data_IF_628688116329
#
_entry.id   IF_628688116329
#
_cell.length_a   1.000
_cell.length_b   1.000
_cell.length_c   1.000
_cell.angle_alpha   90.00
_cell.angle_beta   90.00
_cell.angle_gamma   90.00
#
_symmetry.space_group_name_H-M   'P 1'
#
loop_
_entity.id
_entity.type
_entity.pdbx_description
1 polymer ?
#
# COMPACT_ATOMS: atom_id res chain seq x y z
N UNK A 1 -16.21 -5.14 -1.42
CA UNK A 1 -15.36 -5.45 -0.67
C UNK A 1 -14.13 -4.89 -1.31
N UNK A 2 -13.41 -3.74 -0.71
CA UNK A 2 -12.58 -3.14 -1.78
C UNK A 2 -11.02 -3.76 -1.45
N UNK A 3 -10.88 -4.47 -0.21
CA UNK A 3 -9.55 -5.18 0.20
C UNK A 3 -9.70 -6.34 0.38
N UNK A 4 -8.75 -7.41 -0.20
CA UNK A 4 -9.05 -8.86 0.37
C UNK A 4 -7.47 -8.41 1.61
N UNK A 5 -7.89 -9.02 2.82
CA UNK A 5 -6.92 -9.01 4.08
C UNK A 5 -6.06 -10.03 3.49
N UNK A 6 -5.02 -9.63 3.50
CA UNK A 6 -3.45 -10.55 3.55
C UNK A 6 -3.56 -10.79 4.68
N UNK A 7 -3.66 -12.08 5.61
CA UNK A 7 -3.67 -12.44 6.86
C UNK A 7 -2.39 -12.93 7.59
N UNK A 8 -1.06 -12.74 6.43
CA UNK A 8 -0.06 -12.25 7.02
C UNK A 8 0.90 -11.72 7.06
N UNK A 9 0.30 -10.49 6.45
CA UNK A 9 0.34 -9.02 7.03
C UNK A 9 0.24 -8.81 8.72
N UNK A 10 -0.98 -9.44 8.65
CA UNK A 10 -1.67 -9.19 10.35
C UNK A 10 -0.29 -9.94 11.14
N UNK A 11 0.94 -10.99 11.24
CA UNK A 11 1.87 -11.40 11.86
C UNK A 11 2.80 -10.32 11.50
N UNK A 12 2.97 -8.84 10.49
CA UNK A 12 3.75 -7.66 11.03
C UNK A 12 3.26 -6.72 11.50
N UNK A 13 2.24 -6.54 11.39
CA UNK A 13 1.65 -5.15 11.58
C UNK A 13 1.10 -5.29 13.27
N UNK A 14 0.59 -6.37 13.73
CA UNK A 14 -0.03 -6.49 14.97
C UNK A 14 0.54 -7.22 15.76
N UNK A 15 2.02 -7.98 15.41
CA UNK A 15 2.87 -8.44 16.41
C UNK A 15 4.51 -7.72 16.26
N UNK A 16 5.08 -7.99 15.26
CA UNK A 16 6.59 -7.56 14.49
C UNK A 16 6.78 -6.20 14.73
N UNK A 17 6.18 -5.07 14.32
CA UNK A 17 6.10 -4.24 14.31
C UNK A 17 5.81 -3.68 15.93
N UNK A 18 4.34 -3.41 16.08
CA UNK A 18 4.36 -3.49 17.33
C UNK A 18 5.33 -3.72 18.76
N UNK A 19 5.72 -5.17 18.43
CA UNK A 19 7.17 -5.52 19.59
C UNK A 19 7.78 -4.37 19.33
N UNK A 20 8.55 -4.26 18.45
CA UNK A 20 9.54 -3.47 17.90
C UNK A 20 9.61 -1.98 18.85
N UNK A 21 8.13 -0.95 18.51
CA UNK A 21 7.76 0.18 18.61
C UNK A 21 7.68 -0.46 20.25
N UNK A 22 7.15 -0.94 21.13
CA UNK A 22 7.11 -1.07 22.48
C UNK A 22 8.91 -0.91 23.29
N UNK A 23 9.65 -1.87 22.74
CA UNK A 23 10.93 -2.03 23.12
C UNK A 23 11.20 -0.94 23.23
N UNK A 24 11.25 0.23 22.38
CA UNK A 24 11.82 1.24 22.80
C UNK A 24 11.30 2.43 23.94
N UNK A 25 10.45 1.99 24.48
CA UNK A 25 10.07 2.57 25.58
C UNK A 25 10.04 1.42 26.60
N UNK A 26 8.86 0.98 27.13
CA UNK A 26 8.67 0.37 28.51
C UNK A 26 8.65 -1.15 28.30
N UNK A 27 8.46 -1.58 26.97
CA UNK A 27 8.04 -2.97 26.86
C UNK A 27 6.86 -4.02 26.73
N UNK A 28 5.90 -2.99 27.69
CA UNK A 28 5.00 -3.56 28.68
C UNK A 28 3.87 -4.78 27.38
N UNK A 29 3.70 -3.83 26.31
CA UNK A 29 2.77 -4.27 24.62
C UNK A 29 3.64 -5.40 24.11
N UNK A 30 5.30 -5.36 23.81
CA UNK A 30 5.78 -6.35 23.52
C UNK A 30 5.71 -7.90 24.43
N UNK A 31 5.25 -7.28 25.85
CA UNK A 31 5.15 -8.55 26.89
C UNK A 31 3.97 -9.05 26.57
N UNK A 32 2.66 -8.23 26.41
CA UNK A 32 1.59 -9.19 26.10
C UNK A 32 1.24 -9.41 25.27
N UNK A 33 1.88 -8.94 24.07
CA UNK A 33 2.29 -9.77 22.40
C UNK A 33 2.63 -11.48 22.36
N UNK A 34 3.85 -11.42 23.12
CA UNK A 34 4.49 -12.57 23.16
C UNK A 34 3.89 -13.41 24.37
N UNK A 35 3.28 -12.86 25.68
CA UNK A 35 2.33 -13.66 26.11
C UNK A 35 1.35 -14.50 25.25
N UNK A 36 0.67 -14.04 24.71
CA UNK A 36 -0.31 -14.41 23.43
C UNK A 36 0.34 -15.50 22.57
N UNK A 37 1.40 -14.60 21.66
CA UNK A 37 1.44 -15.31 20.34
C UNK A 37 3.15 -16.13 20.42
N UNK A 38 3.72 -15.59 21.34
CA UNK A 38 5.08 -16.54 21.29
C UNK A 38 4.81 -17.94 22.14
N UNK A 39 5.86 -19.15 21.52
CA UNK A 39 5.39 -20.10 21.83
C UNK A 39 6.36 -20.69 23.00
N UNK A 40 6.96 -20.04 23.06
CA UNK A 40 7.91 -19.84 24.24
C UNK A 40 7.46 -19.91 25.51
N UNK A 41 6.34 -18.79 25.14
CA UNK A 41 5.54 -18.51 26.75
C UNK A 41 4.21 -18.96 27.17
N UNK A 42 3.99 -20.27 26.16
CA UNK A 42 2.93 -21.11 25.92
C UNK A 42 2.77 -21.97 27.54
N UNK A 43 1.40 -22.11 27.68
CA UNK A 43 1.33 -22.54 28.94
C UNK A 43 1.90 -24.16 29.31
N UNK A 44 2.47 -24.35 28.23
CA UNK A 44 3.16 -25.77 27.73
C UNK A 44 4.78 -25.74 28.44
N UNK A 45 5.14 -24.81 28.59
CA UNK A 45 6.47 -24.40 28.99
C UNK A 45 6.75 -23.82 29.89
N UNK A 46 6.63 -25.00 31.23
CA UNK A 46 6.61 -24.39 32.94
C UNK A 46 7.91 -24.32 33.08
N UNK A 47 9.22 -25.08 32.89
CA UNK A 47 10.52 -24.82 33.01
C UNK A 47 11.20 -23.62 33.02
N UNK A 48 11.22 -23.25 34.09
CA UNK A 48 11.95 -21.61 34.49
C UNK A 48 11.84 -20.36 33.81
N UNK A 49 9.95 -20.13 34.19
CA UNK A 49 9.34 -18.95 33.61
C UNK A 49 10.32 -17.82 33.53
N UNK A 50 11.41 -17.73 34.20
CA UNK A 50 12.10 -16.11 34.23
C UNK A 50 13.13 -16.12 33.38
N UNK A 51 13.75 -17.26 33.50
CA UNK A 51 14.95 -17.40 32.28
C UNK A 51 14.01 -17.55 30.47
N UNK A 52 12.82 -18.03 30.56
CA UNK A 52 12.27 -17.74 29.13
C UNK A 52 12.04 -16.52 29.14
N UNK A 53 11.21 -15.55 29.84
CA UNK A 53 11.51 -14.32 30.08
C UNK A 53 11.96 -13.47 29.77
N UNK A 54 13.57 -13.54 30.33
CA UNK A 54 14.51 -12.93 29.90
C UNK A 54 14.92 -13.16 28.53
N UNK A 55 15.03 -14.46 28.14
CA UNK A 55 15.09 -14.59 26.48
C UNK A 55 14.53 -14.03 25.80
N UNK A 56 12.93 -13.59 25.91
CA UNK A 56 12.31 -13.63 24.84
C UNK A 56 12.32 -11.72 25.05
N UNK A 57 12.64 -11.67 26.19
CA UNK A 57 13.27 -9.82 26.17
C UNK A 57 14.34 -9.39 25.33
N UNK A 58 15.71 -10.25 25.70
CA UNK A 58 16.65 -10.07 24.44
C UNK A 58 16.59 -10.29 23.15
N UNK A 59 15.90 -11.74 22.51
CA UNK A 59 15.21 -12.05 21.61
C UNK A 59 14.01 -10.49 20.58
N UNK A 60 13.41 -10.05 21.71
CA UNK A 60 12.64 -8.92 21.13
C UNK A 60 13.81 -7.72 21.08
N UNK A 61 14.46 -7.48 21.69
CA UNK A 61 15.38 -6.37 21.57
C UNK A 61 16.30 -6.33 20.16
N UNK A 62 16.54 -7.72 19.82
CA UNK A 62 17.37 -7.90 18.79
C UNK A 62 16.57 -7.65 17.36
N UNK A 63 15.27 -8.12 17.52
CA UNK A 63 14.02 -7.75 16.48
C UNK A 63 13.85 -6.30 15.98
N UNK A 64 13.93 -5.64 17.32
CA UNK A 64 13.76 -4.37 17.85
C UNK A 64 14.48 -3.78 17.00
N UNK A 65 15.69 -3.78 16.82
CA UNK A 65 16.77 -2.92 16.65
C UNK A 65 17.15 -2.97 15.26
N UNK A 66 16.67 -4.32 14.56
CA UNK A 66 16.38 -4.79 13.33
C UNK A 66 15.68 -4.21 12.58
N UNK A 67 14.18 -3.84 12.65
CA UNK A 67 12.86 -3.28 12.70
C UNK A 67 13.31 -1.75 12.22
N UNK A 68 14.05 -1.10 13.40
CA UNK A 68 14.76 0.34 13.51
C UNK A 68 15.85 0.91 12.55
N UNK A 69 16.41 -0.03 12.30
CA UNK A 69 17.52 -0.01 11.48
C UNK A 69 17.46 -0.22 9.94
N UNK A 70 15.74 -0.32 10.16
CA UNK A 70 15.21 -0.59 8.66
C UNK A 70 15.68 -1.60 8.03
N UNK A 71 16.29 -2.98 8.11
CA UNK A 71 16.80 -4.31 7.66
C UNK A 71 15.21 -5.02 6.80
N UNK A 72 15.74 -5.30 5.80
CA UNK A 72 14.79 -6.48 5.16
C UNK A 72 13.84 -7.15 5.73
N UNK A 73 12.76 -7.38 5.41
CA UNK A 73 11.82 -8.22 5.50
C UNK A 73 12.27 -9.32 6.03
N UNK A 74 13.43 -10.18 5.08
CA UNK A 74 14.19 -11.50 5.43
C UNK A 74 14.96 -11.28 6.24
N UNK A 75 15.73 -10.58 7.40
CA UNK A 75 16.65 -10.69 8.43
C UNK A 75 15.77 -10.26 9.52
N UNK A 76 14.41 -9.57 9.34
CA UNK A 76 13.69 -9.32 10.83
C UNK A 76 13.04 -10.32 10.98
N UNK A 77 12.64 -11.66 9.93
CA UNK A 77 11.92 -12.99 9.88
C UNK A 77 12.89 -14.05 10.40
N UNK A 78 13.67 -13.85 9.54
CA UNK A 78 15.01 -14.83 10.26
C UNK A 78 15.32 -14.53 11.78
N UNK A 79 15.79 -13.32 12.18
CA UNK A 79 15.73 -13.11 13.77
C UNK A 79 14.77 -13.65 14.51
N UNK A 80 13.31 -13.78 14.26
CA UNK A 80 11.96 -14.50 14.81
C UNK A 80 11.98 -15.79 14.55
N UNK A 81 12.97 -16.15 13.46
CA UNK A 81 12.65 -17.71 12.82
C UNK A 81 13.91 -18.38 14.16
N UNK A 82 14.97 -17.73 14.00
CA UNK A 82 16.08 -18.35 15.12
C UNK A 82 15.79 -18.15 16.27
N UNK A 83 15.49 -17.26 16.81
CA UNK A 83 14.71 -16.90 18.05
C UNK A 83 13.82 -17.75 18.74
N UNK A 84 12.72 -18.57 17.77
CA UNK A 84 11.38 -19.04 18.06
C UNK A 84 10.74 -18.36 18.42
N UNK A 85 10.71 -16.43 18.57
CA UNK A 85 10.17 -15.83 19.53
C UNK A 85 8.44 -15.85 19.21
N UNK A 86 8.40 -15.97 18.17
CA UNK A 86 6.71 -15.46 17.37
C UNK A 86 6.57 -16.98 16.70
N UNK A 87 5.40 -17.29 16.43
CA UNK A 87 4.67 -18.30 14.95
C UNK A 87 4.47 -17.80 13.64
N UNK A 88 5.79 -17.51 13.10
CA UNK A 88 6.07 -17.08 11.94
C UNK A 88 5.20 -18.17 10.95
N UNK A 89 3.93 -17.08 9.78
CA UNK A 89 2.92 -17.77 9.03
C UNK A 89 3.81 -18.75 8.33
N UNK A 90 3.24 -19.98 7.46
CA UNK A 90 3.98 -20.70 7.17
C UNK A 90 4.52 -20.24 5.45
N UNK A 91 3.49 -19.60 5.15
CA UNK A 91 4.15 -18.86 3.52
C UNK A 91 5.22 -18.03 3.94
N UNK A 92 5.32 -17.24 4.91
CA UNK A 92 6.30 -15.66 5.16
C UNK A 92 7.68 -16.79 5.46
N UNK A 93 7.68 -18.01 6.23
CA UNK A 93 8.56 -18.64 6.49
C UNK A 93 9.44 -19.54 5.31
N UNK A 94 8.57 -20.24 4.53
CA UNK A 94 9.37 -20.86 3.18
C UNK A 94 9.67 -19.43 2.34
N UNK A 95 9.43 -18.58 2.09
CA UNK A 95 9.94 -17.18 1.78
C UNK A 95 10.69 -16.68 2.11
N UNK A 96 10.93 -16.79 3.49
CA UNK A 96 12.75 -16.50 4.13
C UNK A 96 13.43 -17.20 3.58
N UNK A 97 13.25 -18.32 3.38
CA UNK A 97 14.37 -19.58 2.46
C UNK A 97 14.82 -19.58 1.51
N UNK A 98 13.88 -18.83 0.33
CA UNK A 98 13.78 -18.97 -0.77
C UNK A 98 14.36 -17.47 -1.40
N UNK A 99 14.98 -17.43 -2.36
CA UNK A 99 15.85 -16.30 -3.04
C UNK A 99 14.61 -16.05 -4.35
N UNK A 100 14.75 -14.92 -4.94
CA UNK A 100 13.94 -14.58 -6.31
C UNK A 100 14.47 -15.51 -7.33
N UNK A 101 15.76 -16.21 -7.65
CA UNK A 101 16.04 -17.02 -8.48
C UNK A 101 15.58 -18.65 -7.82
N UNK A 102 14.76 -19.04 -6.92
CA UNK A 102 14.07 -20.14 -6.67
C UNK A 102 13.19 -20.17 -7.10
N UNK A 103 12.64 -18.65 -7.65
CA UNK A 103 11.14 -19.06 -8.38
C UNK A 103 10.55 -19.89 -9.59
N UNK A 104 10.09 -20.58 -9.64
CA UNK A 104 9.41 -20.95 -10.79
C UNK A 104 8.22 -21.35 -11.13
N UNK A 105 7.65 -22.02 -11.93
CA UNK A 105 5.83 -21.70 -12.34
C UNK A 105 5.50 -23.05 -11.58
N UNK A 106 6.37 -23.74 -10.68
CA UNK A 106 5.11 -24.84 -9.66
C UNK A 106 5.48 -23.70 -8.42
N UNK A 107 5.78 -22.92 -8.06
CA UNK A 107 5.07 -22.75 -6.84
C UNK A 107 4.16 -21.95 -6.89
N UNK A 108 3.34 -21.90 -5.49
CA UNK A 108 2.21 -20.89 -5.33
C UNK A 108 2.07 -19.73 -5.65
N UNK A 109 1.29 -19.31 -6.18
CA UNK A 109 1.47 -18.00 -6.39
C UNK A 109 1.57 -16.54 -5.80
N UNK A 110 0.80 -17.30 -3.82
CA UNK A 110 1.10 -16.09 -2.94
C UNK A 110 2.70 -16.26 -2.21
N UNK A 111 3.11 -17.64 -2.73
CA UNK A 111 4.61 -17.60 -2.34
C UNK A 111 5.23 -16.69 -3.48
N UNK A 112 5.53 -17.01 -4.59
CA UNK A 112 6.26 -16.02 -5.61
C UNK A 112 5.84 -14.53 -4.80
N UNK A 113 4.90 -14.15 -4.53
CA UNK A 113 5.00 -12.89 -4.28
C UNK A 113 5.78 -12.38 -3.03
N UNK A 114 5.48 -13.32 -1.90
CA UNK A 114 5.99 -12.96 -0.81
C UNK A 114 7.82 -13.06 -1.01
N UNK A 115 8.09 -14.37 -2.06
CA UNK A 115 9.61 -14.28 -2.45
C UNK A 115 10.24 -12.99 -2.36
N UNK A 116 9.56 -11.88 -3.84
CA UNK A 116 10.08 -10.81 -4.46
C UNK A 116 9.80 -9.58 -2.96
N UNK A 117 8.71 -9.82 -1.93
CA UNK A 117 8.89 -8.73 -1.30
C UNK A 117 9.95 -8.65 0.26
N UNK A 118 10.96 -10.00 0.42
CA UNK A 118 11.14 -10.31 1.48
C UNK A 118 12.36 -9.68 1.12
N UNK A 119 12.98 -9.47 0.28
CA UNK A 119 14.26 -8.13 0.13
C UNK A 119 14.23 -7.00 0.36
N UNK A 120 12.98 -6.46 0.17
CA UNK A 120 12.21 -5.04 0.70
C UNK A 120 12.82 -4.46 2.12
N UNK A 121 12.84 -2.85 2.09
CA UNK A 121 12.73 -2.69 3.52
C UNK A 121 11.88 -3.00 4.66
N UNK A 122 11.85 -3.21 5.73
CA UNK A 122 10.51 -3.48 6.81
C UNK A 122 9.80 -2.07 7.17
N UNK A 123 10.08 -1.10 6.48
CA UNK A 123 9.44 -0.14 6.75
C UNK A 123 8.41 0.20 5.60
N UNK A 124 8.31 -0.68 4.64
CA UNK A 124 7.46 -0.77 3.59
C UNK A 124 6.16 -1.47 4.26
N UNK A 125 6.48 -2.25 5.21
CA UNK A 125 5.38 -2.57 5.75
C UNK A 125 4.23 -2.15 6.25
N UNK A 126 4.99 -0.93 7.46
CA UNK A 126 4.60 -0.26 7.69
C UNK A 126 3.34 0.98 6.70
N UNK A 127 4.34 1.61 6.26
CA UNK A 127 4.12 1.98 5.06
C UNK A 127 2.80 1.91 4.59
N UNK A 128 2.37 0.11 4.06
CA UNK A 128 1.43 -0.52 3.37
C UNK A 128 0.53 -0.17 4.48
N UNK A 129 0.53 -0.81 5.77
CA UNK A 129 -0.44 -0.92 7.05
C UNK A 129 -1.21 0.62 6.59
N UNK A 130 -0.11 2.02 7.08
CA UNK A 130 -0.87 2.83 6.87
C UNK A 130 -1.13 3.33 5.92
N UNK A 131 -0.77 3.11 4.15
CA UNK A 131 -2.05 2.81 3.42
C UNK A 131 -3.72 2.68 3.21
N UNK A 132 -3.46 1.27 3.36
CA UNK A 132 -4.59 0.44 3.35
C UNK A 132 -5.97 0.82 5.02
N UNK A 133 -5.03 1.57 5.90
CA UNK A 133 -6.21 1.49 7.17
C UNK A 133 -6.05 3.14 6.91
N UNK A 134 -5.98 3.93 5.78
CA UNK A 134 -6.31 5.01 5.44
C UNK A 134 -5.47 6.70 6.86
N UNK A 135 -4.49 5.73 7.35
CA UNK A 135 -3.14 6.97 8.12
C UNK A 135 -2.03 7.41 7.31
N UNK A 136 -2.35 7.51 5.64
CA UNK A 136 -1.33 7.92 4.96
C UNK A 136 -2.42 9.09 4.04
N UNK A 137 -2.14 10.16 3.53
CA UNK A 137 -2.42 11.20 2.71
C UNK A 137 -2.69 10.94 1.32
N UNK A 138 -2.74 9.41 1.03
CA UNK A 138 -2.49 8.99 -0.55
C UNK A 138 -3.79 8.07 -0.08
N UNK A 139 -4.73 8.31 -1.02
CA UNK A 139 -5.94 7.45 -1.26
C UNK A 139 -6.35 7.30 -2.90
N UNK A 140 -6.92 6.47 -3.17
CA UNK A 140 -7.30 6.06 -4.57
C UNK A 140 -8.39 6.84 -4.68
N UNK A 141 -8.69 7.50 -6.14
CA UNK A 141 -10.12 8.31 -6.42
C UNK A 141 -11.27 7.52 -5.87
N UNK A 142 -11.34 6.23 -6.00
CA UNK A 142 -12.55 6.11 -4.99
C UNK A 142 -12.71 5.87 -3.62
N UNK A 143 -11.98 5.83 -2.74
CA UNK A 143 -11.38 5.48 -1.29
C UNK A 143 -12.42 7.47 -0.80
N UNK A 144 -11.77 8.49 -1.49
CA UNK A 144 -12.12 9.51 -1.01
C UNK A 144 -13.55 9.92 -1.06
N UNK A 145 -14.75 9.27 -1.42
CA UNK A 145 -16.01 9.89 -1.33
C UNK A 145 -16.70 9.99 0.04
N UNK A 146 -16.45 11.25 -0.01
CA UNK A 146 -17.33 11.88 1.89
C UNK A 146 -16.07 12.58 2.54
N UNK A 147 -15.36 12.28 2.13
CA UNK A 147 -14.07 13.35 2.65
C UNK A 147 -13.73 14.69 1.81
N UNK A 148 -13.05 15.48 2.79
CA UNK A 148 -12.50 16.96 2.29
C UNK A 148 -10.56 16.81 3.05
N UNK A 149 -10.34 17.44 2.34
CA UNK A 149 -8.94 17.60 2.27
C UNK A 149 -8.55 19.18 2.53
N UNK A 150 -7.68 20.17 3.01
CA UNK A 150 -7.12 21.45 2.87
C UNK A 150 -6.40 21.53 1.33
N UNK A 151 -5.83 20.36 1.38
CA UNK A 151 -5.16 20.52 0.21
C UNK A 151 -4.56 19.02 -0.78
N UNK A 152 -5.44 18.75 -2.14
CA UNK A 152 -5.34 17.75 -2.60
C UNK A 152 -4.62 17.96 -4.05
N UNK A 153 -3.84 17.15 -4.36
CA UNK A 153 -2.70 16.75 -5.49
C UNK A 153 -3.23 15.60 -6.10
N UNK A 154 -3.88 15.59 -7.43
CA UNK A 154 -4.39 14.53 -7.78
C UNK A 154 -3.32 14.37 -9.19
N UNK A 155 -3.06 12.93 -9.13
CA UNK A 155 -2.19 11.96 -10.13
C UNK A 155 -2.77 11.60 -10.67
N UNK A 156 -2.36 11.74 -12.46
CA UNK A 156 -3.34 11.13 -13.64
C UNK A 156 -2.24 10.61 -14.12
N UNK A 157 -2.49 8.83 -14.39
CA UNK A 157 -1.59 8.53 -15.47
C UNK A 157 -2.27 7.27 -15.94
N UNK A 158 -2.77 7.55 -16.83
CA UNK A 158 -3.44 6.68 -17.65
C UNK A 158 -3.05 5.20 -18.57
N UNK A 159 -1.62 5.10 -18.51
CA UNK A 159 -1.01 4.37 -19.04
C UNK A 159 -0.39 3.28 -18.08
N UNK A 160 -0.48 3.74 -16.84
CA UNK A 160 -0.34 2.48 -15.52
C UNK A 160 -1.73 2.48 -15.22
N UNK A 161 -3.12 2.86 -15.56
CA UNK A 161 -4.01 2.48 -15.48
C UNK A 161 -4.70 0.85 -15.79
N UNK A 162 -5.16 0.02 -14.80
CA UNK A 162 -4.61 -0.92 -15.84
C UNK A 162 -6.89 -1.69 -15.90
N UNK A 163 -7.26 -0.53 -15.94
CA UNK A 163 -8.83 -0.80 -16.25
C UNK A 163 -9.80 0.26 -17.34
N UNK A 164 -10.27 -0.52 -18.63
CA UNK A 164 -10.98 0.64 -19.19
C UNK A 164 -12.03 1.42 -19.03
N UNK A 165 -12.75 1.69 -17.82
CA UNK A 165 -13.95 1.99 -17.56
C UNK A 165 -13.38 3.86 -17.38
N UNK A 166 -12.41 4.25 -17.47
CA UNK A 166 -12.40 5.21 -17.36
C UNK A 166 -10.98 5.63 -17.63
N UNK A 167 -11.26 7.12 -18.99
CA UNK A 167 -9.72 7.82 -19.83
C UNK A 167 -10.10 9.12 -19.78
N UNK A 168 -8.56 9.69 -19.04
CA UNK A 168 -8.38 10.68 -19.03
C UNK A 168 -7.81 11.41 -19.94
N UNK A 169 -7.04 10.12 -20.80
CA UNK A 169 -6.76 10.74 -22.51
C UNK A 169 -8.03 11.59 -23.23
N UNK A 170 -9.15 10.64 -22.84
CA UNK A 170 -10.26 10.56 -23.72
C UNK A 170 -10.69 12.09 -23.07
N UNK A 171 -10.88 12.41 -21.99
CA UNK A 171 -11.51 13.48 -21.43
C UNK A 171 -11.03 14.40 -21.93
N UNK A 172 -9.42 14.70 -21.76
CA UNK A 172 -8.62 15.81 -22.22
C UNK A 172 -8.37 16.48 -23.52
N UNK A 173 -8.67 15.02 -24.53
CA UNK A 173 -8.69 15.06 -26.05
C UNK A 173 -7.74 15.37 -26.75
N UNK A 174 -6.70 13.86 -25.76
CA UNK A 174 -5.50 13.50 -26.60
C UNK A 174 -6.17 12.11 -27.43
N UNK A 175 -7.09 11.52 -26.98
CA UNK A 175 -7.21 10.35 -27.49
C UNK A 175 -8.71 10.77 -28.27
N UNK A 176 -9.15 10.19 -29.29
CA UNK A 176 -10.35 10.10 -29.92
C UNK A 176 -11.75 9.00 -29.39
N UNK A 177 -13.02 9.81 -29.19
CA UNK A 177 -13.79 8.98 -28.77
C UNK A 177 -13.79 7.11 -30.00
N UNK A 178 -14.08 6.35 -28.79
CA UNK A 178 -14.36 5.20 -29.76
C UNK A 178 -15.51 5.07 -30.44
N UNK A 179 -15.92 4.59 -31.23
CA UNK A 179 -17.27 3.89 -31.49
C UNK A 179 -18.35 3.50 -30.94
N UNK A 180 -17.93 2.85 -29.74
CA UNK A 180 -18.99 2.72 -28.08
C UNK A 180 -18.88 3.71 -27.80
N UNK A 181 -18.24 4.71 -27.60
CA UNK A 181 -18.29 6.09 -26.88
C UNK A 181 -19.30 6.80 -27.79
N UNK A 182 -19.46 7.06 -28.85
CA UNK A 182 -20.54 7.14 -29.56
C UNK A 182 -21.85 7.03 -29.79
N UNK A 183 -22.06 5.10 -30.01
CA UNK A 183 -23.00 4.77 -29.98
C UNK A 183 -23.77 4.86 -28.38
N UNK A 184 -22.97 5.11 -27.29
CA UNK A 184 -23.59 4.98 -25.80
C UNK A 184 -24.16 6.83 -25.70
N UNK A 185 -23.77 7.65 -26.45
CA UNK A 185 -23.97 8.46 -26.21
C UNK A 185 -25.21 9.44 -27.04
N UNK A 186 -25.31 8.41 -28.39
CA UNK A 186 -26.76 8.50 -29.17
C UNK A 186 -27.53 7.82 -28.53
N UNK A 187 -27.38 6.40 -27.86
CA UNK A 187 -28.37 5.96 -27.10
C UNK A 187 -28.79 6.78 -25.91
N UNK A 188 -28.69 8.07 -25.23
CA UNK A 188 -28.59 8.28 -24.36
C UNK A 188 -27.95 7.63 -22.86
N UNK A 189 -26.65 6.41 -23.04
CA UNK A 189 -26.32 5.94 -22.43
C UNK A 189 -24.79 6.56 -21.59
N UNK A 190 -24.54 6.37 -20.16
CA UNK A 190 -23.37 6.66 -20.44
C UNK A 190 -21.82 6.53 -20.57
N UNK A 191 -20.84 7.19 -21.43
CA UNK A 191 -19.91 7.21 -22.33
C UNK A 191 -18.91 7.35 -21.00
N UNK A 192 -17.45 6.51 -21.51
CA UNK A 192 -16.29 6.55 -20.81
C UNK A 192 -15.60 8.01 -20.36
N UNK A 193 -16.03 8.91 -21.15
CA UNK A 193 -15.87 10.27 -20.97
C UNK A 193 -16.75 11.11 -19.60
N UNK A 194 -18.03 10.95 -19.48
CA UNK A 194 -19.42 11.01 -18.87
C UNK A 194 -18.50 10.79 -17.60
N UNK A 195 -18.17 9.24 -17.57
CA UNK A 195 -17.39 8.31 -15.93
C UNK A 195 -16.42 9.20 -15.46
N UNK A 196 -15.25 9.74 -16.24
CA UNK A 196 -14.37 10.12 -16.07
C UNK A 196 -14.72 11.78 -15.77
N UNK A 197 -15.20 12.55 -16.41
CA UNK A 197 -15.66 13.82 -15.83
C UNK A 197 -15.89 13.96 -14.98
N UNK A 198 -16.90 12.99 -14.14
CA UNK A 198 -17.58 12.91 -13.17
C UNK A 198 -16.46 12.41 -11.98
N UNK A 199 -15.72 11.32 -12.57
CA UNK A 199 -14.03 10.99 -11.35
C UNK A 199 -13.43 12.15 -10.84
N UNK A 200 -13.38 12.86 -12.20
CA UNK A 200 -12.27 13.72 -12.15
C UNK A 200 -12.89 14.91 -10.97
N UNK A 201 -14.25 15.35 -11.33
CA UNK A 201 -14.91 16.76 -10.77
C UNK A 201 -15.54 16.16 -8.95
N UNK A 202 -15.55 15.01 -8.83
CA UNK A 202 -15.43 14.34 -7.29
C UNK A 202 -14.11 14.58 -6.80
N UNK A 203 -12.84 14.12 -7.50
CA UNK A 203 -11.60 14.18 -6.80
C UNK A 203 -11.17 15.57 -6.90
N UNK A 204 -11.60 16.78 -7.54
CA UNK A 204 -11.05 18.35 -7.48
C UNK A 204 -12.03 18.75 -6.52
N UNK A 205 -12.87 18.29 -6.32
CA UNK A 205 -14.13 19.21 -5.35
C UNK A 205 -13.68 18.58 -3.89
N UNK A 206 -12.38 17.74 -3.70
CA UNK A 206 -11.71 17.24 -2.16
C UNK A 206 -11.07 18.59 -1.40
N UNK A 207 -10.54 19.18 -2.48
CA UNK A 207 -9.47 20.31 -1.73
C UNK A 207 -10.96 21.44 -1.84
N UNK A 208 -10.08 21.76 0.18
CA UNK A 208 -10.96 23.05 0.03
C UNK A 208 -10.17 24.27 0.00
N UNK A 209 -8.83 24.26 -0.14
CA UNK A 209 -8.06 25.79 0.00
C UNK A 209 -6.34 25.73 -1.36
N UNK A 210 -6.37 24.29 -2.07
CA UNK A 210 -5.09 24.14 -3.29
C UNK A 210 -5.70 22.75 -3.64
N UNK A 211 -5.48 22.84 -5.17
CA UNK A 211 -5.59 21.47 -5.73
C UNK A 211 -4.25 21.55 -7.01
N UNK A 212 -3.49 20.78 -6.81
CA UNK A 212 -2.80 20.56 -8.06
C UNK A 212 -3.36 19.32 -8.77
N UNK A 213 -3.21 19.13 -9.81
CA UNK A 213 -3.50 17.97 -11.11
C UNK A 213 -2.24 17.85 -11.86
N UNK A 214 -1.34 16.76 -11.38
CA UNK A 214 -0.29 16.01 -12.65
C UNK A 214 -0.53 15.13 -13.30
N UNK A 215 -0.48 15.58 -14.67
CA UNK A 215 -1.07 14.51 -15.41
C UNK A 215 0.17 13.91 -16.45
N UNK A 216 0.16 12.73 -16.42
CA UNK A 216 1.42 12.21 -17.48
C UNK A 216 0.83 11.94 -18.61
N UNK A 217 1.18 12.19 -19.53
CA UNK A 217 0.48 12.28 -21.10
C UNK A 217 1.50 12.17 -22.43
N UNK A 218 0.95 11.22 -23.31
CA UNK A 218 1.62 11.47 -24.55
C UNK A 218 1.72 13.04 -25.54
N UNK A 219 0.70 13.68 -25.27
CA UNK A 219 0.51 15.12 -25.80
C UNK A 219 0.17 15.97 -24.82
N UNK A 220 1.56 16.96 -24.05
CA UNK A 220 0.93 17.46 -23.35
C UNK A 220 0.16 19.01 -24.00
N UNK A 221 1.17 19.26 -24.70
CA UNK A 221 0.55 20.70 -25.51
C UNK A 221 -0.96 20.44 -26.37
N UNK A 222 -1.85 19.10 -26.55
CA UNK A 222 -3.26 19.11 -26.21
C UNK A 222 -3.35 18.96 -25.53
N UNK A 223 -3.37 18.37 -23.85
CA UNK A 223 -3.89 18.23 -22.77
C UNK A 223 -4.15 20.37 -22.53
N UNK A 224 -3.05 20.97 -23.03
CA UNK A 224 -2.84 22.06 -22.23
C UNK A 224 -3.95 23.25 -23.25
N UNK A 225 -4.15 22.65 -24.47
CA UNK A 225 -5.06 23.39 -25.53
C UNK A 225 -6.35 23.34 -25.14
N UNK A 226 -6.85 21.79 -24.47
CA UNK A 226 -7.83 21.46 -24.24
C UNK A 226 -8.51 21.93 -22.84
N UNK A 227 -7.64 21.93 -22.28
CA UNK A 227 -8.28 22.69 -20.97
C UNK A 227 -8.15 24.23 -20.57
N UNK A 228 -7.40 24.86 -21.30
CA UNK A 228 -7.61 26.52 -21.74
C UNK A 228 -9.12 26.19 -22.59
N UNK A 229 -9.22 26.14 -23.51
CA UNK A 229 -10.44 25.74 -24.37
C UNK A 229 -12.10 25.75 -24.12
N UNK A 230 -11.90 24.56 -22.84
CA UNK A 230 -12.85 24.69 -22.12
C UNK A 230 -13.20 25.63 -20.79
N UNK A 231 -11.80 26.13 -20.25
CA UNK A 231 -11.92 27.41 -19.33
C UNK A 231 -11.83 27.06 -17.97
N UNK A 232 -11.43 25.41 -17.95
CA UNK A 232 -11.42 24.39 -16.19
C UNK A 232 -9.48 25.04 -16.08
N UNK A 233 -8.33 25.79 -16.81
CA UNK A 233 -7.84 26.24 -16.46
C UNK A 233 -7.11 27.32 -16.95
N UNK A 234 -6.38 28.92 -16.51
CA UNK A 234 -5.82 29.72 -16.93
C UNK A 234 -4.65 29.21 -17.45
N UNK A 235 -3.64 30.23 -18.46
CA UNK A 235 -2.83 29.76 -18.92
C UNK A 235 -1.56 29.52 -18.00
N UNK A 236 -1.77 31.11 -16.72
CA UNK A 236 -0.47 30.89 -15.93
C UNK A 236 -0.40 29.70 -14.97
N UNK A 237 -1.87 28.68 -14.63
CA UNK A 237 -1.98 27.91 -13.83
C UNK A 237 -1.60 26.37 -14.27
N UNK A 238 -0.69 26.34 -15.51
CA UNK A 238 -0.31 25.50 -16.00
C UNK A 238 1.09 25.21 -16.57
N UNK A 239 2.08 24.42 -15.93
CA UNK A 239 3.29 24.26 -16.59
C UNK A 239 3.61 22.92 -16.92
N UNK A 240 4.13 22.94 -18.39
CA UNK A 240 4.72 21.82 -18.83
C UNK A 240 6.23 21.38 -18.89
N UNK A 241 6.24 20.07 -17.96
CA UNK A 241 7.48 19.74 -17.38
C UNK A 241 8.23 18.47 -18.63
#
# INVERSE_FOLDING_TARGET
FLQGTVPELEFFTKEVLPIADSMKEDGRIALEILKSYSPLLSRKNVKNPYKLYLHCREEAGKVSNKVNDNHSIREVVKAVCDSQLLTVPEVVRQACALTPDDINDELEEDLHAWVKVMDLPINMVRNYDDYVNQRTRFDTHQGVKGLEFDRVMVIIDDSEAKGFMFSYDKLFGVKERTETDIKHTEAGKESSIDRTQRLFYVTCTRAKESLAIVMYTSDSNKVKNQVISKEWFADQEIDLL
#
